data_IF_598572833869
#
_entry.id   IF_598572833869
#
_cell.length_a   1.000
_cell.length_b   1.000
_cell.length_c   1.000
_cell.angle_alpha   90.00
_cell.angle_beta   90.00
_cell.angle_gamma   90.00
#
_symmetry.space_group_name_H-M   'P 1'
#
loop_
_entity.id
_entity.type
_entity.pdbx_description
1 polymer ?
#
# COMPACT_ATOMS: atom_id res chain seq x y z
N UNK A 1 2.23 0.54 -26.01
CA UNK A 1 2.66 0.48 -24.98
C UNK A 1 1.76 -0.12 -23.68
N UNK A 2 2.30 -1.01 -22.90
CA UNK A 2 1.38 -1.12 -21.82
C UNK A 2 2.05 -0.16 -21.08
N UNK A 3 1.43 0.02 -20.25
CA UNK A 3 0.92 1.13 -19.01
C UNK A 3 0.03 0.18 -17.44
N UNK A 4 0.76 1.81 -16.85
CA UNK A 4 0.07 1.28 -15.49
C UNK A 4 -0.42 2.87 -14.74
N UNK A 5 -1.35 3.28 -14.87
CA UNK A 5 -2.22 4.67 -13.63
C UNK A 5 -1.43 4.67 -12.70
N UNK A 6 -0.58 5.42 -11.60
CA UNK A 6 -0.02 5.87 -10.92
C UNK A 6 -1.22 6.96 -9.78
N UNK A 7 -1.59 6.63 -8.60
CA UNK A 7 -2.68 7.97 -8.55
C UNK A 7 -1.17 8.71 -7.72
N UNK A 8 -0.50 8.47 -7.39
CA UNK A 8 0.88 9.38 -6.52
C UNK A 8 1.84 10.25 -8.97
N UNK A 9 1.28 10.99 -8.76
CA UNK A 9 1.95 11.76 -9.79
C UNK A 9 3.79 11.67 -9.89
N UNK A 10 4.66 12.03 -10.48
CA UNK A 10 5.73 12.33 -11.32
C UNK A 10 6.03 13.38 -11.78
N UNK A 11 5.82 14.71 -11.15
CA UNK A 11 5.89 15.96 -12.55
C UNK A 11 7.50 16.13 -12.67
N UNK A 12 8.27 15.71 -12.25
CA UNK A 12 9.90 15.52 -12.28
C UNK A 12 10.59 17.30 -11.74
N UNK A 13 9.69 18.33 -11.95
CA UNK A 13 9.24 19.61 -11.67
C UNK A 13 9.33 19.85 -9.90
N UNK A 14 8.94 19.70 -9.65
CA UNK A 14 8.19 20.15 -8.03
C UNK A 14 9.83 19.87 -6.78
N UNK A 15 9.27 20.47 -5.83
CA UNK A 15 10.07 20.23 -4.72
C UNK A 15 10.46 18.35 -4.13
N UNK A 16 9.65 18.24 -3.85
CA UNK A 16 9.37 16.78 -3.59
C UNK A 16 9.42 15.86 -5.13
N UNK A 17 9.18 15.84 -6.07
CA UNK A 17 10.03 15.45 -7.34
C UNK A 17 11.23 15.12 -7.37
N UNK A 18 12.08 16.25 -6.61
CA UNK A 18 13.43 16.46 -7.03
C UNK A 18 14.11 15.99 -5.29
N UNK A 19 13.90 15.66 -4.93
CA UNK A 19 14.18 15.38 -3.48
C UNK A 19 14.38 13.69 -3.38
N UNK A 20 15.87 13.00 -2.89
CA UNK A 20 15.65 11.93 -2.82
C UNK A 20 14.98 11.09 -1.82
N UNK A 21 14.41 11.56 -1.08
CA UNK A 21 13.59 10.59 -0.36
C UNK A 21 12.05 10.89 -0.03
N UNK A 22 11.61 11.43 -0.29
CA UNK A 22 10.24 12.29 -1.05
C UNK A 22 9.66 11.74 -2.44
N UNK A 23 8.48 10.87 -2.50
CA UNK A 23 7.30 10.54 -3.35
C UNK A 23 6.26 11.09 -3.80
N UNK A 24 5.82 12.00 -2.54
CA UNK A 24 4.48 13.19 -2.85
C UNK A 24 4.75 14.15 -3.79
N UNK A 25 4.65 13.71 -4.78
CA UNK A 25 4.36 14.72 -5.88
C UNK A 25 3.42 16.09 -5.39
N UNK A 26 3.54 17.20 -5.38
CA UNK A 26 2.60 18.49 -5.05
C UNK A 26 1.22 18.47 -6.05
N UNK A 27 1.41 17.83 -7.04
CA UNK A 27 0.52 17.39 -7.72
C UNK A 27 -0.43 16.55 -7.98
N UNK A 28 -0.50 15.96 -6.34
CA UNK A 28 -1.23 14.51 -6.22
C UNK A 28 -3.10 15.35 -5.85
N UNK A 29 -3.44 14.34 -6.09
CA UNK A 29 -4.93 14.80 -5.49
C UNK A 29 -6.31 14.19 -3.88
N UNK A 30 -4.86 13.88 -3.16
CA UNK A 30 -5.09 13.50 -2.28
C UNK A 30 -5.29 14.30 -1.21
N UNK A 31 -4.47 15.78 -1.47
CA UNK A 31 -4.41 16.67 -0.71
C UNK A 31 -5.62 17.95 -1.00
N UNK A 32 -5.72 18.18 -1.95
CA UNK A 32 -7.36 18.52 -2.80
C UNK A 32 -7.82 18.21 -3.43
N UNK A 33 -9.10 16.72 -3.21
CA UNK A 33 -9.27 16.27 -4.09
C UNK A 33 -11.12 17.39 -4.76
N UNK A 34 -10.86 17.08 -6.15
CA UNK A 34 -10.80 18.01 -6.86
C UNK A 34 -11.85 17.22 -7.92
N UNK A 35 -11.62 16.29 -8.53
CA UNK A 35 -11.95 14.88 -9.21
C UNK A 35 -12.19 15.94 -10.89
N UNK A 36 -11.26 16.38 -10.66
CA UNK A 36 -11.16 17.11 -12.40
C UNK A 36 -9.76 17.27 -12.84
N UNK A 37 -9.51 17.08 -14.06
CA UNK A 37 -8.12 17.62 -14.77
C UNK A 37 -7.83 18.60 -15.03
N UNK A 38 -6.74 19.10 -14.32
CA UNK A 38 -5.65 20.32 -14.62
C UNK A 38 -6.40 21.56 -15.50
N UNK A 39 -7.28 20.72 -16.74
CA UNK A 39 -8.23 22.02 -17.06
C UNK A 39 -9.31 22.38 -16.55
N UNK A 40 -9.81 21.93 -15.53
CA UNK A 40 -10.90 22.29 -14.72
C UNK A 40 -12.09 21.53 -15.17
N UNK A 41 -12.05 20.68 -15.91
CA UNK A 41 -13.03 20.09 -16.89
C UNK A 41 -12.83 17.88 -16.34
N UNK A 42 -14.23 17.36 -17.15
CA UNK A 42 -14.53 15.96 -16.98
C UNK A 42 -13.79 14.90 -17.96
N UNK A 43 -13.56 14.31 -18.42
CA UNK A 43 -13.61 13.60 -19.28
C UNK A 43 -14.59 12.38 -19.34
N UNK A 44 -15.45 12.29 -18.37
CA UNK A 44 -16.69 11.08 -18.28
C UNK A 44 -17.59 11.96 -17.82
N UNK A 45 -18.61 11.40 -18.87
CA UNK A 45 -20.26 12.01 -18.33
C UNK A 45 -21.00 10.62 -18.48
N UNK A 46 -22.19 10.66 -18.08
CA UNK A 46 -23.06 9.23 -18.08
C UNK A 46 -24.33 10.16 -18.07
N UNK A 47 -25.41 9.48 -18.81
CA UNK A 47 -27.20 10.33 -18.98
C UNK A 47 -26.51 11.76 -19.02
N UNK A 48 -25.77 12.03 -19.85
CA UNK A 48 -25.68 13.94 -20.04
C UNK A 48 -25.10 14.29 -19.16
N UNK A 49 -25.16 13.86 -17.80
CA UNK A 49 -24.11 14.81 -16.17
C UNK A 49 -22.38 14.03 -16.32
N UNK A 50 -21.59 15.22 -16.14
CA UNK A 50 -20.61 15.22 -15.85
C UNK A 50 -20.14 14.03 -14.79
N UNK A 51 -19.18 13.13 -14.71
CA UNK A 51 -19.19 12.75 -13.64
C UNK A 51 -17.52 12.87 -13.14
N UNK A 52 -16.70 12.65 -12.13
CA UNK A 52 -15.64 12.93 -11.57
C UNK A 52 -14.64 11.70 -11.97
N UNK A 53 -13.59 12.68 -12.01
CA UNK A 53 -12.19 11.53 -12.09
C UNK A 53 -11.97 10.97 -10.29
N UNK A 54 -10.97 10.07 -10.51
CA UNK A 54 -10.96 9.97 -8.64
C UNK A 54 -8.92 9.54 -8.86
N UNK A 55 -8.83 10.57 -8.42
CA UNK A 55 -6.56 10.24 -8.01
C UNK A 55 -6.44 10.22 -8.89
N UNK A 56 -6.78 10.79 -10.30
CA UNK A 56 -6.08 11.31 -11.50
C UNK A 56 -5.94 9.76 -12.60
N UNK A 57 -6.39 8.95 -12.13
CA UNK A 57 -6.78 7.63 -12.81
C UNK A 57 -8.24 6.92 -13.71
N UNK A 58 -9.26 6.68 -12.52
CA UNK A 58 -10.47 6.43 -12.70
C UNK A 58 -10.09 5.20 -13.80
N UNK A 59 -9.69 4.28 -12.81
CA UNK A 59 -9.57 2.67 -13.77
C UNK A 59 -10.95 1.91 -13.73
N UNK A 60 -11.85 1.94 -12.94
CA UNK A 60 -13.17 0.89 -13.48
C UNK A 60 -13.67 1.68 -14.80
N UNK A 61 -13.10 1.78 -16.13
CA UNK A 61 -13.88 2.27 -16.72
C UNK A 61 -12.94 1.58 -18.03
N UNK A 62 -14.04 1.01 -19.52
CA UNK A 62 -12.98 0.92 -20.30
C UNK A 62 -12.29 1.45 -21.09
N UNK A 63 -12.35 2.74 -20.66
CA UNK A 63 -11.26 3.98 -21.25
C UNK A 63 -11.32 4.70 -19.90
N UNK A 64 -10.19 5.29 -19.72
CA UNK A 64 -9.46 6.47 -19.47
C UNK A 64 -9.02 7.36 -19.75
N UNK A 65 -9.18 8.67 -19.48
CA UNK A 65 -7.87 9.77 -19.67
C UNK A 65 -7.36 9.97 -18.57
N UNK A 66 -5.67 9.83 -18.58
CA UNK A 66 -4.78 10.36 -17.77
C UNK A 66 -3.83 12.01 -18.11
N UNK A 67 -3.42 12.04 -17.31
CA UNK A 67 -2.45 13.34 -17.36
C UNK A 67 -1.26 12.43 -17.71
N UNK A 68 -0.16 13.10 -18.13
CA UNK A 68 1.11 12.46 -18.78
C UNK A 68 1.74 11.76 -17.48
N UNK A 69 1.85 12.79 -16.28
CA UNK A 69 2.80 12.64 -15.17
C UNK A 69 2.16 11.64 -14.22
N UNK A 70 0.58 10.64 -14.80
CA UNK A 70 0.18 9.60 -13.81
C UNK A 70 0.17 8.96 -13.97
N UNK A 71 0.84 8.17 -15.23
CA UNK A 71 0.99 6.79 -15.90
C UNK A 71 2.51 6.62 -16.32
N UNK A 72 2.78 5.55 -16.26
CA UNK A 72 4.47 4.77 -16.59
C UNK A 72 4.25 3.91 -17.53
N UNK A 73 5.08 3.54 -18.80
CA UNK A 73 5.28 2.79 -19.19
C UNK A 73 5.69 1.40 -19.00
N UNK A 74 5.72 0.36 -18.91
CA UNK A 74 5.70 -0.51 -18.44
C UNK A 74 6.23 -1.98 -19.52
N UNK A 75 7.18 -2.89 -19.44
CA UNK A 75 7.00 -3.85 -20.09
C UNK A 75 6.11 -4.67 -21.22
N UNK A 76 6.47 -4.37 -22.56
CA UNK A 76 5.39 -4.78 -23.31
C UNK A 76 5.16 -7.25 -23.16
N UNK A 77 6.03 -7.19 -22.36
CA UNK A 77 5.79 -8.97 -21.77
C UNK A 77 4.97 -8.72 -20.54
N UNK A 78 4.91 -7.75 -19.72
CA UNK A 78 3.99 -7.93 -18.34
C UNK A 78 2.62 -8.14 -18.70
N UNK A 79 2.31 -9.38 -17.76
CA UNK A 79 0.98 -9.69 -17.68
C UNK A 79 -0.04 -8.94 -16.84
N UNK A 80 -0.88 -7.65 -17.50
CA UNK A 80 -1.50 -6.96 -16.88
C UNK A 80 -2.86 -7.45 -16.25
N UNK A 81 -2.91 -8.72 -15.70
CA UNK A 81 -3.64 -9.49 -14.76
C UNK A 81 -3.14 -9.35 -13.86
N UNK A 82 -1.99 -9.35 -13.58
CA UNK A 82 -1.12 -9.82 -12.35
C UNK A 82 -0.16 -8.19 -11.85
N UNK A 83 0.19 -7.82 -12.73
CA UNK A 83 0.82 -6.51 -12.84
C UNK A 83 -0.36 -5.06 -12.14
N UNK A 84 -0.89 -5.54 -12.67
CA UNK A 84 -2.19 -3.99 -12.41
C UNK A 84 -1.91 -3.97 -10.58
N UNK A 85 -1.56 -5.18 -9.75
CA UNK A 85 -1.19 -4.61 -8.25
C UNK A 85 -0.21 -3.75 -8.00
N UNK A 86 0.65 -3.84 -8.76
CA UNK A 86 2.06 -2.61 -8.66
C UNK A 86 1.49 -1.61 -8.82
N UNK A 87 0.48 -0.91 -9.14
CA UNK A 87 -0.03 0.46 -9.35
C UNK A 87 -0.49 1.26 -7.89
N UNK A 88 -0.74 -0.04 -6.44
CA UNK A 88 -1.21 0.48 -5.70
C UNK A 88 -0.49 -0.68 -4.64
N UNK A 89 -1.46 -1.59 -4.32
CA UNK A 89 -1.34 -2.00 -2.92
C UNK A 89 0.09 -3.12 -2.69
N UNK A 90 0.52 -3.42 -4.03
CA UNK A 90 1.77 -4.75 -3.74
C UNK A 90 2.59 -3.55 -3.64
N UNK A 91 3.20 -2.20 -4.32
CA UNK A 91 4.18 -1.14 -4.04
C UNK A 91 4.03 -0.57 -2.59
N UNK A 92 2.67 -0.05 -2.64
CA UNK A 92 2.50 0.61 -0.89
C UNK A 92 3.01 -0.49 -0.02
N UNK A 93 2.54 -1.69 0.23
CA UNK A 93 2.86 -2.41 1.40
C UNK A 93 4.39 -3.21 1.40
N UNK A 94 4.81 -3.32 0.09
CA UNK A 94 6.52 -3.86 0.13
C UNK A 94 7.56 -2.71 0.54
N UNK A 95 7.43 -1.31 -0.15
CA UNK A 95 8.01 -0.45 -0.08
C UNK A 95 8.11 0.31 1.71
N UNK A 96 7.02 -0.10 2.09
CA UNK A 96 6.50 0.72 3.41
C UNK A 96 7.73 -0.54 4.24
N UNK A 97 8.02 -1.67 3.62
CA UNK A 97 8.93 -2.75 4.67
C UNK A 97 10.38 -2.29 4.07
N UNK A 98 10.55 -2.17 3.03
CA UNK A 98 11.65 -1.79 2.15
C UNK A 98 12.48 -0.88 2.24
N UNK A 99 11.79 0.12 1.92
CA UNK A 99 12.09 1.57 1.79
C UNK A 99 11.97 2.63 2.74
N UNK A 100 10.70 2.46 3.73
CA UNK A 100 10.47 3.55 4.41
C UNK A 100 11.06 2.55 5.61
N UNK A 101 10.41 1.57 6.14
CA UNK A 101 10.43 1.37 7.60
C UNK A 101 12.31 0.77 7.32
N UNK A 102 12.87 0.16 6.30
CA UNK A 102 14.06 -0.16 5.93
C UNK A 102 14.77 -1.51 7.44
N UNK A 103 13.51 -2.28 6.91
CA UNK A 103 13.52 -3.86 7.42
C UNK A 103 14.72 -4.05 7.48
N UNK A 104 15.75 -4.61 8.59
CA UNK A 104 16.98 -5.22 8.49
C UNK A 104 16.62 -6.90 9.10
N UNK A 105 18.37 -7.07 8.08
CA UNK A 105 18.21 -8.66 8.64
C UNK A 105 17.76 -9.07 10.14
N UNK A 106 17.37 -10.29 10.85
CA UNK A 106 16.71 -10.86 12.01
C UNK A 106 15.96 -9.78 12.83
N UNK A 107 15.36 -8.81 12.32
CA UNK A 107 14.50 -8.21 12.87
C UNK A 107 13.59 -8.80 13.80
N UNK A 108 12.53 -7.99 14.50
CA UNK A 108 11.33 -8.52 14.81
C UNK A 108 10.25 -7.45 13.86
N UNK A 109 9.43 -8.31 13.25
CA UNK A 109 7.96 -7.45 12.74
C UNK A 109 6.57 -7.69 12.87
N UNK A 110 5.83 -6.88 13.32
CA UNK A 110 4.49 -6.83 13.41
C UNK A 110 3.85 -6.19 12.40
N UNK A 111 2.85 -7.19 12.02
CA UNK A 111 2.19 -6.31 10.53
C UNK A 111 0.42 -6.61 11.35
N UNK A 112 -0.09 -5.20 11.19
CA UNK A 112 -1.74 -5.08 11.97
C UNK A 112 -2.52 -4.95 10.44
N UNK A 113 -3.22 -5.92 10.21
CA UNK A 113 -4.23 -6.11 8.94
C UNK A 113 -3.72 -7.03 8.01
N UNK A 114 -4.64 -7.91 7.27
CA UNK A 114 -4.09 -9.39 6.51
C UNK A 114 -4.85 -8.48 5.29
N UNK A 115 -5.49 -7.75 4.50
CA UNK A 115 -5.61 -7.06 3.55
C UNK A 115 -4.24 -7.40 2.53
N UNK A 116 -4.85 -6.89 0.79
CA UNK A 116 -3.99 -7.13 0.44
C UNK A 116 -2.68 -5.96 0.54
N UNK A 117 -2.44 -5.08 1.11
CA UNK A 117 -1.22 -4.19 1.86
C UNK A 117 -0.38 -5.08 2.89
N UNK A 118 -0.84 -5.17 3.82
CA UNK A 118 -0.32 -6.10 5.01
C UNK A 118 0.24 -7.48 4.25
N UNK A 119 -0.40 -8.38 3.83
CA UNK A 119 0.17 -8.94 2.98
C UNK A 119 1.07 -9.08 2.19
N UNK A 120 1.04 -7.79 1.08
CA UNK A 120 2.50 -7.34 1.01
C UNK A 120 3.62 -6.74 1.46
N UNK A 121 3.69 -5.72 2.55
CA UNK A 121 4.65 -5.55 3.61
C UNK A 121 5.22 -7.04 4.48
N UNK A 122 4.30 -8.37 5.10
CA UNK A 122 4.87 -9.54 5.07
C UNK A 122 5.94 -9.94 4.04
N UNK A 123 5.33 -9.86 2.63
CA UNK A 123 6.53 -10.17 1.76
C UNK A 123 7.26 -9.32 1.96
N UNK A 124 7.65 -7.66 1.90
CA UNK A 124 8.62 -6.90 2.46
C UNK A 124 9.60 -6.97 3.69
N UNK A 125 9.00 -7.64 4.47
CA UNK A 125 9.66 -8.23 5.85
C UNK A 125 10.34 -9.83 5.91
N UNK A 126 10.14 -10.15 4.63
CA UNK A 126 10.21 -11.53 4.50
C UNK A 126 11.69 -11.62 3.97
N UNK A 127 11.58 -10.76 2.51
CA UNK A 127 13.07 -10.10 1.56
C UNK A 127 14.24 -9.45 2.61
N UNK A 128 13.48 -8.74 3.15
CA UNK A 128 14.48 -7.92 4.31
C UNK A 128 15.32 -8.95 4.98
N UNK A 129 14.87 -10.12 5.18
CA UNK A 129 15.37 -11.02 6.16
C UNK A 129 14.88 -10.91 7.81
N UNK A 130 14.00 -10.20 7.50
CA UNK A 130 13.01 -10.62 9.28
C UNK A 130 13.54 -11.83 9.55
N UNK A 131 13.52 -11.96 11.10
CA UNK A 131 13.73 -13.30 11.88
C UNK A 131 12.32 -13.91 12.01
N UNK A 132 11.50 -13.11 12.42
CA UNK A 132 10.22 -13.10 13.39
C UNK A 132 9.70 -11.77 12.77
N UNK A 133 8.12 -12.55 12.22
CA UNK A 133 7.08 -11.71 11.18
C UNK A 133 5.68 -12.13 12.36
N UNK A 134 5.23 -11.36 13.31
CA UNK A 134 3.76 -11.49 14.07
C UNK A 134 2.66 -10.81 12.54
N UNK A 135 1.60 -11.55 12.57
CA UNK A 135 0.65 -11.11 11.59
C UNK A 135 -0.76 -10.97 12.68
N UNK A 136 -1.44 -9.81 12.51
CA UNK A 136 -2.53 -9.42 13.42
C UNK A 136 -3.70 -9.13 12.81
N UNK A 137 -4.65 -9.74 12.80
CA UNK A 137 -5.81 -9.73 12.13
C UNK A 137 -6.85 -10.45 13.22
N UNK A 138 -8.07 -9.99 12.90
CA UNK A 138 -9.49 -10.23 13.55
C UNK A 138 -10.18 -11.21 12.54
N UNK A 139 -10.08 -11.53 11.12
CA UNK A 139 -10.12 -12.57 10.44
C UNK A 139 -9.08 -13.41 10.53
N UNK A 140 -9.27 -14.69 11.39
CA UNK A 140 -8.64 -16.25 11.36
C UNK A 140 -8.33 -16.43 9.95
N UNK A 141 -9.30 -16.58 8.94
CA UNK A 141 -9.02 -16.88 7.84
C UNK A 141 -8.12 -16.28 7.27
N UNK A 142 -7.37 -15.29 7.14
CA UNK A 142 -6.41 -15.02 6.67
C UNK A 142 -4.85 -15.41 6.61
N UNK A 143 -5.01 -16.10 8.04
CA UNK A 143 -3.87 -16.26 8.29
C UNK A 143 -2.96 -17.47 8.09
N UNK A 144 -3.65 -18.08 7.30
CA UNK A 144 -3.11 -19.22 6.33
C UNK A 144 -1.82 -18.57 4.94
N UNK A 145 -3.06 -17.90 4.75
CA UNK A 145 -2.09 -16.72 3.17
C UNK A 145 -0.86 -16.20 3.82
N UNK A 146 -1.54 -15.34 4.88
CA UNK A 146 -0.44 -14.48 5.69
C UNK A 146 1.21 -15.46 5.73
N UNK A 147 1.17 -16.75 6.45
CA UNK A 147 2.35 -17.72 6.54
C UNK A 147 2.53 -18.25 5.30
N UNK A 148 1.32 -18.63 3.83
CA UNK A 148 2.34 -18.81 2.91
C UNK A 148 3.21 -17.75 2.44
N UNK A 149 3.29 -16.65 2.89
CA UNK A 149 3.85 -14.85 2.26
C UNK A 149 4.91 -14.62 3.72
N UNK A 150 4.91 -15.40 4.64
CA UNK A 150 5.91 -15.20 5.56
C UNK A 150 6.09 -14.56 6.72
N UNK A 151 4.83 -14.46 7.51
CA UNK A 151 4.12 -14.49 8.14
C UNK A 151 5.09 -15.65 9.65
N UNK A 152 5.57 -15.93 10.24
CA UNK A 152 6.18 -16.71 11.24
C UNK A 152 5.03 -17.51 12.62
N UNK A 153 4.10 -16.24 12.88
CA UNK A 153 3.40 -16.65 13.98
C UNK A 153 1.76 -15.48 13.43
N UNK A 154 0.80 -15.84 13.60
CA UNK A 154 -0.68 -15.20 13.58
C UNK A 154 -1.34 -15.01 15.13
N UNK A 155 -1.70 -13.91 15.25
CA UNK A 155 -2.52 -13.79 16.00
C UNK A 155 -4.04 -12.96 16.25
N UNK A 156 -4.76 -13.22 16.64
CA UNK A 156 -6.38 -12.52 16.68
C UNK A 156 -6.82 -11.67 18.00
N UNK A 157 -6.61 -10.11 18.25
CA UNK A 157 -6.79 -10.06 19.24
C UNK A 157 -7.98 -10.31 20.28
N UNK A 158 -9.00 -11.02 19.50
CA UNK A 158 -10.14 -11.81 20.29
C UNK A 158 -9.83 -12.67 21.11
N UNK A 159 -8.76 -13.32 20.89
CA UNK A 159 -7.90 -14.33 21.51
C UNK A 159 -7.45 -13.97 22.65
N UNK A 160 -7.79 -13.03 23.29
CA UNK A 160 -6.80 -12.55 24.51
C UNK A 160 -8.10 -11.39 25.10
N UNK A 161 -7.64 -11.14 26.58
CA UNK A 161 -8.39 -10.45 27.59
C UNK A 161 -7.47 -9.48 27.75
N UNK A 162 -6.13 -9.61 27.35
CA UNK A 162 -5.17 -8.00 27.32
C UNK A 162 -5.28 -7.54 26.37
N UNK A 163 -4.51 -6.08 26.21
CA UNK A 163 -4.81 -5.16 24.75
C UNK A 163 -3.56 -6.09 24.48
N UNK A 164 -3.68 -5.79 22.90
CA UNK A 164 -3.11 -6.53 21.94
C UNK A 164 -1.32 -5.84 21.71
N UNK A 165 -0.78 -4.78 22.40
CA UNK A 165 0.18 -4.64 22.58
C UNK A 165 1.06 -5.21 24.20
N UNK A 166 0.11 -5.61 24.67
CA UNK A 166 0.87 -6.40 25.93
C UNK A 166 1.23 -7.83 25.52
N UNK A 167 0.34 -8.11 24.87
CA UNK A 167 0.58 -9.52 24.15
C UNK A 167 1.71 -9.84 23.40
N UNK A 168 1.70 -8.61 22.54
CA UNK A 168 3.06 -7.88 21.94
C UNK A 168 3.90 -8.16 22.05
N UNK A 169 4.52 -7.22 22.98
CA UNK A 169 5.62 -7.04 23.98
C UNK A 169 6.35 -7.99 24.72
N UNK A 170 5.04 -9.08 25.37
CA UNK A 170 5.25 -10.20 26.00
C UNK A 170 5.93 -11.62 24.75
N UNK A 171 5.31 -11.42 23.75
CA UNK A 171 5.88 -12.54 22.76
C UNK A 171 7.08 -12.15 22.29
N UNK A 172 7.91 -10.65 22.01
CA UNK A 172 8.72 -10.28 22.06
C UNK A 172 9.59 -9.54 22.77
N UNK A 173 9.77 -10.15 24.08
CA UNK A 173 10.36 -9.93 24.90
C UNK A 173 11.29 -8.12 24.90
N UNK A 174 10.26 -7.24 25.07
CA UNK A 174 9.94 -5.90 25.43
C UNK A 174 9.50 -5.23 23.76
N UNK A 175 9.38 -5.98 22.83
CA UNK A 175 8.59 -4.92 21.80
C UNK A 175 9.42 -5.63 20.41
N UNK A 176 8.49 -5.39 19.42
CA UNK A 176 9.04 -5.83 18.48
C UNK A 176 9.92 -3.83 17.31
N UNK A 177 11.11 -4.68 16.59
CA UNK A 177 11.83 -3.48 16.02
C UNK A 177 10.73 -2.67 15.22
N UNK A 178 9.90 -3.33 13.76
CA UNK A 178 9.00 -2.60 13.42
C UNK A 178 7.55 -2.99 13.40
N UNK A 179 7.25 -2.10 13.32
CA UNK A 179 5.66 -2.42 13.55
C UNK A 179 4.91 -1.63 12.27
N UNK A 180 3.46 -1.98 11.83
CA UNK A 180 3.00 -1.35 10.46
C UNK A 180 1.59 -1.35 10.77
N UNK A 181 1.02 -0.84 10.38
CA UNK A 181 -0.96 -0.29 10.42
C UNK A 181 -1.00 -0.27 9.02
N UNK A 182 -1.89 -1.17 8.60
CA UNK A 182 -2.68 -1.93 7.41
C UNK A 182 -3.96 -1.63 7.53
N UNK A 183 -4.76 -0.74 8.54
CA UNK A 183 -6.07 -1.19 8.29
C UNK A 183 -6.65 0.27 8.46
N UNK A 184 -6.12 1.50 8.75
CA UNK A 184 -6.97 2.47 8.97
C UNK A 184 -7.58 3.09 10.33
N UNK A 185 -7.36 1.71 11.30
CA UNK A 185 -7.93 2.71 12.49
C UNK A 185 -7.00 3.40 13.71
N UNK A 186 -7.67 4.42 14.13
CA UNK A 186 -6.96 4.74 15.57
C UNK A 186 -6.28 3.76 16.73
N UNK A 187 -7.33 3.57 17.20
CA UNK A 187 -7.32 2.74 18.64
C UNK A 187 -6.99 0.84 18.13
N UNK A 188 -6.07 0.65 17.37
CA UNK A 188 -5.49 -1.13 16.38
C UNK A 188 -4.22 -1.56 17.77
N UNK A 189 -3.74 -0.34 18.29
CA UNK A 189 -2.56 -0.88 19.14
C UNK A 189 -2.82 -0.76 20.45
#
# INVERSE_FOLDING_TARGET
DKVIPIPMPLCGKCRCCKHPYANICVKNEFGTFTGLMDDNTSRFSCKGKPIHHFVGTSTFSEYTVVNEIYVDKIDDAAPLDKVCLIGCGFSTGYGSATNIAKVHAGSTCVVFGLGGIGLSVIMGCKVSGAAQIIAVDTNKDKFAKARVLGATECISPQDFTKPIHEVIIEMTDGGADYTFECVGIIDVT
#
